data_IF_063907697009
#
_entry.id   IF_063907697009
#
_cell.length_a   1.000
_cell.length_b   1.000
_cell.length_c   1.000
_cell.angle_alpha   90.00
_cell.angle_beta   90.00
_cell.angle_gamma   90.00
#
_symmetry.space_group_name_H-M   'P 1'
#
loop_
_entity.id
_entity.type
_entity.pdbx_description
1 polymer ?
#
# COMPACT_ATOMS: atom_id res chain seq x y z
N UNK A 1 16.05 -56.21 37.38
CA UNK A 1 15.01 -55.90 36.22
C UNK A 1 13.51 -55.20 36.82
N UNK A 2 13.17 -53.52 36.43
CA UNK A 2 13.03 -53.32 34.38
C UNK A 2 13.26 -51.70 35.38
N UNK A 3 13.73 -50.73 34.81
CA UNK A 3 13.56 -49.20 34.67
C UNK A 3 12.63 -49.09 33.22
N UNK A 4 11.39 -48.79 33.10
CA UNK A 4 10.69 -48.29 32.32
C UNK A 4 10.67 -47.43 32.15
N UNK A 5 11.41 -46.11 30.86
CA UNK A 5 11.98 -44.57 31.06
C UNK A 5 10.31 -44.20 29.55
N UNK A 6 9.84 -44.06 29.88
CA UNK A 6 8.68 -43.49 29.04
C UNK A 6 9.37 -42.02 28.42
N UNK A 7 10.15 -42.09 27.49
CA UNK A 7 10.81 -41.19 26.81
C UNK A 7 9.10 -40.33 25.62
N UNK A 8 9.11 -39.12 26.18
CA UNK A 8 8.11 -38.29 25.67
C UNK A 8 8.47 -37.68 24.71
N UNK A 9 8.62 -38.09 23.29
CA UNK A 9 9.16 -37.09 22.30
C UNK A 9 7.66 -35.94 21.87
N UNK A 10 8.40 -35.15 22.17
CA UNK A 10 7.51 -33.91 21.71
C UNK A 10 8.44 -33.10 20.71
N UNK A 11 7.40 -33.19 19.34
CA UNK A 11 7.80 -32.77 18.28
C UNK A 11 7.15 -31.23 18.15
N UNK A 12 8.35 -30.40 18.21
CA UNK A 12 8.01 -28.95 17.72
C UNK A 12 8.02 -28.84 16.42
N UNK A 13 6.94 -28.85 15.87
CA UNK A 13 6.23 -28.16 14.70
C UNK A 13 6.59 -27.02 14.53
N UNK A 14 7.83 -26.18 14.41
CA UNK A 14 8.04 -24.60 13.60
C UNK A 14 7.39 -24.44 12.94
N UNK A 15 5.94 -23.84 13.02
CA UNK A 15 5.70 -23.54 11.66
C UNK A 15 6.22 -22.13 11.29
N UNK A 16 7.31 -22.16 10.13
CA UNK A 16 7.45 -20.93 9.94
C UNK A 16 6.19 -20.38 9.29
N UNK A 17 5.84 -19.48 9.83
CA UNK A 17 5.08 -18.10 9.41
C UNK A 17 5.83 -16.88 8.91
N UNK A 18 5.54 -17.22 7.57
CA UNK A 18 5.88 -16.29 6.31
C UNK A 18 5.32 -15.21 6.35
N UNK A 19 5.83 -14.07 7.39
CA UNK A 19 5.55 -12.56 8.23
C UNK A 19 5.72 -11.95 6.48
N UNK A 20 4.46 -11.81 5.56
CA UNK A 20 4.57 -10.99 4.79
C UNK A 20 4.52 -9.55 5.14
N UNK A 21 5.67 -9.00 4.77
CA UNK A 21 6.34 -7.62 5.55
C UNK A 21 4.77 -6.74 5.00
N UNK A 22 4.44 -5.90 5.63
CA UNK A 22 3.55 -5.26 5.48
C UNK A 22 4.41 -4.07 4.61
N UNK A 23 3.67 -3.81 3.75
CA UNK A 23 4.30 -2.70 2.42
C UNK A 23 4.34 -1.38 3.36
N UNK A 24 5.12 -0.49 3.27
CA UNK A 24 4.84 0.58 3.78
C UNK A 24 3.57 1.47 3.16
N UNK A 25 2.93 2.18 4.31
CA UNK A 25 2.08 3.25 3.83
C UNK A 25 2.74 4.48 2.85
N UNK A 26 3.89 4.44 3.02
CA UNK A 26 4.64 5.55 2.10
C UNK A 26 6.25 4.24 1.74
N UNK A 27 5.63 4.33 0.26
CA UNK A 27 6.74 3.80 -0.39
C UNK A 27 8.09 4.91 -0.25
N UNK A 28 9.07 4.53 -0.23
CA UNK A 28 9.75 5.56 0.06
C UNK A 28 10.68 6.39 -1.02
N UNK A 29 10.08 5.82 -2.28
CA UNK A 29 10.80 5.59 -3.82
C UNK A 29 9.43 7.00 -4.46
N UNK A 30 8.16 6.56 -4.11
CA UNK A 30 7.21 7.86 -4.31
C UNK A 30 7.45 9.36 -4.33
N UNK A 31 7.35 10.06 -4.91
CA UNK A 31 7.82 11.18 -5.10
C UNK A 31 7.05 12.16 -4.64
N UNK A 32 6.56 11.90 -3.48
CA UNK A 32 5.16 12.36 -2.69
C UNK A 32 4.96 14.03 -3.29
N UNK A 33 6.27 15.34 -2.50
CA UNK A 33 6.49 16.10 -2.81
C UNK A 33 5.82 17.01 -4.59
N UNK A 34 6.34 16.16 -5.40
CA UNK A 34 6.11 16.24 -6.89
C UNK A 34 4.60 15.61 -6.84
N UNK A 35 4.10 14.85 -6.47
CA UNK A 35 2.28 14.59 -6.79
C UNK A 35 2.06 15.33 -5.84
N UNK A 36 1.79 15.44 -4.59
CA UNK A 36 1.44 16.78 -3.84
C UNK A 36 1.39 18.49 -4.88
N UNK A 37 2.43 18.34 -4.82
CA UNK A 37 2.80 19.95 -6.29
C UNK A 37 1.49 19.62 -7.43
N UNK A 38 1.85 18.80 -8.18
CA UNK A 38 1.38 18.75 -9.14
C UNK A 38 -0.17 18.10 -9.36
N UNK A 39 -0.84 18.00 -8.15
CA UNK A 39 -2.05 17.86 -7.78
C UNK A 39 -2.82 19.24 -7.33
N UNK A 40 -1.94 20.17 -6.77
CA UNK A 40 -2.38 21.40 -5.81
C UNK A 40 -2.64 20.99 -4.30
N UNK A 41 -2.33 20.08 -3.70
CA UNK A 41 -2.73 19.72 -2.28
C UNK A 41 -1.08 19.54 -1.29
N UNK A 42 -1.19 19.69 -0.25
CA UNK A 42 0.12 19.92 0.76
C UNK A 42 0.38 18.20 0.58
N UNK A 43 1.74 17.72 0.92
CA UNK A 43 2.10 16.71 1.21
C UNK A 43 1.76 15.79 2.35
N UNK A 44 0.85 16.69 3.44
CA UNK A 44 0.73 16.08 4.58
C UNK A 44 -1.19 15.49 3.95
N UNK A 45 -1.97 16.20 3.38
CA UNK A 45 -2.77 16.14 2.48
C UNK A 45 -2.87 14.50 1.79
N UNK A 46 -2.28 14.79 0.99
CA UNK A 46 -1.32 13.38 0.14
C UNK A 46 -1.47 12.31 0.33
N UNK A 47 -0.68 12.19 1.49
CA UNK A 47 -0.06 11.42 2.47
C UNK A 47 -1.78 10.75 3.18
N UNK A 48 -2.15 11.49 3.80
CA UNK A 48 -3.39 11.20 4.71
C UNK A 48 -4.28 10.77 3.87
N UNK A 49 -4.67 11.42 2.09
CA UNK A 49 -5.07 10.66 1.36
C UNK A 49 -5.26 8.78 1.15
N UNK A 50 -3.56 8.92 1.07
CA UNK A 50 -3.03 7.68 0.12
C UNK A 50 -2.97 6.11 1.02
N UNK A 51 -2.55 6.76 2.60
CA UNK A 51 -2.43 5.94 3.27
C UNK A 51 -4.13 4.72 3.71
N UNK A 52 -5.43 5.31 2.93
CA UNK A 52 -6.37 4.79 2.66
C UNK A 52 -6.34 3.82 1.27
N UNK A 53 -5.45 3.78 0.83
CA UNK A 53 -6.21 2.80 -0.71
C UNK A 53 -4.63 1.55 -0.20
N UNK A 54 -5.02 0.35 -0.98
CA UNK A 54 -3.60 -0.15 -1.43
C UNK A 54 -3.16 -0.28 -2.68
N UNK A 55 -2.16 0.32 -2.98
CA UNK A 55 -1.33 0.45 -3.99
C UNK A 55 -0.64 -1.01 -4.44
N UNK A 56 -1.12 -1.44 -5.80
CA UNK A 56 0.01 -2.43 -6.41
C UNK A 56 1.63 -2.67 -5.90
N UNK A 57 2.00 -3.87 -5.01
CA UNK A 57 3.69 -3.76 -5.31
C UNK A 57 4.63 -3.36 -6.00
N UNK A 58 5.79 -2.91 -5.34
CA UNK A 58 7.23 -2.40 -6.44
C UNK A 58 6.94 -3.25 -7.52
N UNK A 59 7.17 -2.77 -8.67
CA UNK A 59 7.60 -2.81 -9.65
C UNK A 59 6.24 -3.99 -10.41
N UNK A 60 5.47 -3.69 -10.14
CA UNK A 60 3.61 -4.66 -10.57
C UNK A 60 3.16 -3.48 -10.93
N UNK A 61 2.49 -3.94 -11.65
CA UNK A 61 1.42 -2.54 -13.36
C UNK A 61 -0.04 -3.37 -12.03
N UNK A 62 -0.70 -2.91 -11.62
CA UNK A 62 -1.94 -2.74 -10.92
C UNK A 62 -3.25 -3.60 -12.25
N UNK A 63 -4.15 -4.01 -11.93
CA UNK A 63 -5.06 -4.21 -12.86
C UNK A 63 -5.94 -3.23 -12.63
N UNK A 64 -6.79 -3.10 -14.18
CA UNK A 64 -7.68 -1.71 -13.93
C UNK A 64 -8.67 -1.93 -13.09
N UNK A 65 -8.93 -2.93 -12.28
CA UNK A 65 -9.94 -2.91 -11.22
C UNK A 65 -9.66 -2.38 -10.43
N UNK A 66 -8.25 -2.94 -9.70
CA UNK A 66 -7.64 -2.56 -8.70
C UNK A 66 -7.15 -1.05 -8.78
N UNK A 67 -6.80 -0.57 -9.64
CA UNK A 67 -6.66 1.21 -10.16
C UNK A 67 -8.19 1.53 -9.55
N UNK A 68 -8.95 0.79 -10.07
CA UNK A 68 -10.28 1.72 -10.23
C UNK A 68 -11.01 1.53 -8.34
N UNK A 69 -10.33 0.60 -8.28
CA UNK A 69 -10.87 0.84 -6.47
C UNK A 69 -10.11 1.53 -5.55
N UNK A 70 -8.67 1.50 -5.59
CA UNK A 70 -7.78 2.82 -4.92
C UNK A 70 -8.20 3.93 -5.42
N UNK A 71 -9.04 4.55 -6.86
CA UNK A 71 -9.07 5.93 -7.18
C UNK A 71 -10.54 6.01 -6.57
N UNK A 72 -11.32 4.66 -5.87
CA UNK A 72 -12.62 5.31 -5.61
C UNK A 72 -12.98 5.72 -3.81
N UNK A 73 -11.61 5.35 -3.55
CA UNK A 73 -10.95 6.32 -2.37
C UNK A 73 -10.11 7.70 -1.88
N UNK A 74 -9.80 7.53 -2.81
CA UNK A 74 -8.18 8.28 -3.57
C UNK A 74 -9.26 9.69 -3.79
N UNK A 75 -9.77 9.44 -4.91
CA UNK A 75 -10.07 10.69 -5.77
C UNK A 75 -10.80 12.02 -4.36
N UNK A 76 -12.02 11.23 -4.13
CA UNK A 76 -12.87 12.22 -3.24
C UNK A 76 -12.10 12.58 -2.30
N UNK A 77 -11.26 12.27 -1.37
CA UNK A 77 -10.69 12.43 -0.35
C UNK A 77 -10.10 13.38 -0.81
N UNK A 78 -8.90 13.78 -1.72
CA UNK A 78 -8.68 14.60 -2.24
C UNK A 78 -8.91 15.75 -3.04
N UNK A 79 -10.01 15.52 -3.65
CA UNK A 79 -11.15 16.60 -4.02
C UNK A 79 -11.92 17.66 -2.47
N UNK A 80 -11.53 16.93 -1.28
CA UNK A 80 -12.27 17.74 0.09
C UNK A 80 -11.02 18.94 -0.11
N UNK A 81 -9.56 18.44 -0.33
CA UNK A 81 -9.17 19.27 -0.42
C UNK A 81 -8.15 20.48 -1.60
N UNK A 82 -8.73 19.95 -2.71
CA UNK A 82 -8.72 20.31 -4.31
C UNK A 82 -9.78 19.84 -5.19
N UNK A 83 -10.90 20.84 -5.20
CA UNK A 83 -11.84 20.23 -5.53
C UNK A 83 -11.64 20.23 -7.56
N UNK A 84 -10.88 21.08 -7.84
CA UNK A 84 -10.62 20.67 -8.96
C UNK A 84 -9.89 19.46 -9.70
N UNK A 85 -9.48 18.57 -9.01
CA UNK A 85 -8.93 17.05 -9.19
C UNK A 85 -9.45 16.17 -10.11
N UNK A 86 -9.37 16.31 -11.04
CA UNK A 86 -10.37 15.13 -11.79
C UNK A 86 -9.71 13.92 -12.10
N UNK A 87 -10.91 12.68 -12.41
CA UNK A 87 -10.11 11.49 -12.34
C UNK A 87 -9.05 11.85 -13.26
N UNK A 88 -8.92 12.45 -14.53
CA UNK A 88 -7.85 12.45 -15.80
C UNK A 88 -6.90 13.23 -15.47
N UNK A 89 -6.95 14.15 -14.22
CA UNK A 89 -5.70 15.20 -13.77
C UNK A 89 -5.06 13.95 -12.25
N UNK A 90 -5.95 12.99 -11.39
CA UNK A 90 -5.60 12.05 -11.08
C UNK A 90 -4.24 11.05 -11.83
N UNK A 91 -5.34 10.17 -12.69
CA UNK A 91 -4.10 9.74 -13.61
C UNK A 91 -3.01 10.00 -14.47
N UNK A 92 -3.13 11.08 -15.17
CA UNK A 92 -1.91 11.33 -15.06
C UNK A 92 -1.06 12.21 -14.20
N UNK A 93 -0.76 12.27 -13.53
CA UNK A 93 -0.24 12.70 -12.42
C UNK A 93 0.11 11.41 -11.48
N UNK A 94 -0.68 10.30 -11.43
CA UNK A 94 0.27 9.09 -10.63
C UNK A 94 0.58 8.18 -11.74
N UNK A 95 0.15 8.09 -13.04
CA UNK A 95 0.90 7.58 -13.67
C UNK A 95 2.66 8.09 -14.11
N UNK A 96 2.55 9.50 -14.33
CA UNK A 96 3.86 10.29 -14.75
C UNK A 96 4.85 9.50 -13.25
N UNK A 97 4.41 9.50 -12.02
CA UNK A 97 5.66 9.23 -10.98
C UNK A 97 5.27 7.47 -10.47
N UNK A 98 4.77 6.41 -11.12
CA UNK A 98 4.62 5.63 -10.90
C UNK A 98 5.93 4.72 -11.31
N UNK A 99 6.77 4.04 -10.29
CA UNK A 99 7.84 3.68 -10.52
C UNK A 99 8.30 3.14 -11.55
#
# INVERSE_FOLDING_TARGET
MNKVIRLFLVLFFSTSVLAQTPMLKNDPKRPVGKISKDLGVSQEQFVACFNNVKPAPQGEKPTKEHERMNKAVLLPCLQKANNNITNELLDKVMGKYRP
#
